data_IF_108314284331
#
_entry.id   IF_108314284331
#
_cell.length_a   1.000
_cell.length_b   1.000
_cell.length_c   1.000
_cell.angle_alpha   90.00
_cell.angle_beta   90.00
_cell.angle_gamma   90.00
#
_symmetry.space_group_name_H-M   'P 1'
#
loop_
_entity.id
_entity.type
_entity.pdbx_description
1 polymer ?
#
# COMPACT_ATOMS: atom_id res chain seq x y z
N UNK A 1 -0.02 44.19 5.59
CA UNK A 1 -0.61 43.10 5.01
C UNK A 1 0.08 41.90 4.78
N UNK A 2 -0.88 40.75 5.38
CA UNK A 2 -0.65 39.43 5.67
C UNK A 2 -0.22 38.66 4.66
N UNK A 3 0.79 37.90 4.51
CA UNK A 3 1.10 37.08 3.64
C UNK A 3 0.48 35.85 4.25
N UNK A 4 -0.27 35.18 3.72
CA UNK A 4 -1.11 34.18 3.36
C UNK A 4 -0.69 32.59 3.48
N UNK A 5 -0.80 32.24 4.43
CA UNK A 5 0.29 30.96 4.62
C UNK A 5 0.13 30.38 3.71
N UNK A 6 0.63 29.72 2.75
CA UNK A 6 0.22 28.65 1.94
C UNK A 6 -0.37 27.53 2.39
N UNK A 7 -1.67 26.92 2.42
CA UNK A 7 -1.66 25.94 2.64
C UNK A 7 -1.20 24.69 2.61
N UNK A 8 -0.31 24.68 3.93
CA UNK A 8 0.04 23.26 3.93
C UNK A 8 -0.26 22.05 4.41
N UNK A 9 -0.91 21.50 2.85
CA UNK A 9 -1.36 20.14 2.07
C UNK A 9 -0.10 19.36 2.87
N UNK A 10 -0.66 18.99 4.24
CA UNK A 10 0.43 18.01 5.11
C UNK A 10 0.45 16.75 3.83
N UNK A 11 1.46 16.89 2.62
CA UNK A 11 2.20 16.10 1.93
C UNK A 11 2.58 14.85 2.32
N UNK A 12 1.44 13.72 2.99
CA UNK A 12 1.93 12.66 3.58
C UNK A 12 2.91 11.81 3.29
N UNK A 13 4.06 11.97 2.45
CA UNK A 13 4.70 11.41 1.85
C UNK A 13 5.98 11.32 2.98
N UNK A 14 5.80 11.66 4.12
CA UNK A 14 6.64 11.47 5.49
C UNK A 14 6.53 10.75 5.97
N UNK A 15 5.45 10.11 6.02
CA UNK A 15 4.81 8.61 6.56
C UNK A 15 5.15 7.24 5.47
N UNK A 16 5.44 7.30 4.76
CA UNK A 16 5.43 6.09 3.38
C UNK A 16 6.33 5.45 3.58
N UNK A 17 6.18 3.94 4.28
CA UNK A 17 7.10 2.56 3.72
C UNK A 17 7.38 2.59 2.02
N UNK A 18 8.54 1.70 2.13
CA UNK A 18 9.22 1.26 0.35
C UNK A 18 7.18 0.91 -0.27
N UNK A 19 6.72 0.60 0.44
CA UNK A 19 5.51 -0.22 0.14
C UNK A 19 4.18 0.23 -0.47
N UNK A 20 4.49 1.77 0.41
CA UNK A 20 3.25 2.78 0.64
C UNK A 20 3.83 3.55 -1.15
N UNK A 21 1.95 3.80 -1.69
CA UNK A 21 2.35 4.69 -3.01
C UNK A 21 0.87 5.58 -2.80
N UNK A 22 0.91 6.36 -3.89
CA UNK A 22 -0.43 7.37 -3.99
C UNK A 22 -1.36 6.25 -4.17
N UNK A 23 -2.84 6.42 -3.06
CA UNK A 23 -3.77 5.95 -3.63
C UNK A 23 -4.75 6.31 -4.55
N UNK A 24 -5.39 6.09 -5.83
CA UNK A 24 -5.85 6.63 -7.11
C UNK A 24 -7.21 6.67 -6.36
N UNK A 25 -7.97 6.48 -5.28
CA UNK A 25 -9.26 6.90 -4.63
C UNK A 25 -9.33 8.11 -3.84
N UNK A 26 -7.86 8.28 -2.87
CA UNK A 26 -7.79 9.41 -1.95
C UNK A 26 -7.28 10.22 -2.74
N UNK A 27 -7.10 11.15 -3.92
CA UNK A 27 -6.24 12.39 -4.19
C UNK A 27 -4.85 12.03 -4.34
N UNK A 28 -4.28 10.74 -4.00
CA UNK A 28 -2.88 10.40 -4.27
C UNK A 28 -2.48 10.46 -2.58
N UNK A 29 -3.02 10.22 -1.57
CA UNK A 29 -2.95 10.07 -0.11
C UNK A 29 -1.97 8.88 0.11
N UNK A 30 -1.09 8.29 0.60
CA UNK A 30 -0.41 7.22 1.18
C UNK A 30 -1.75 6.35 1.23
N UNK A 31 -1.06 4.97 0.55
CA UNK A 31 -1.80 3.97 1.21
C UNK A 31 -0.92 2.78 0.07
N UNK A 32 -0.94 1.71 1.43
CA UNK A 32 -0.79 0.31 0.60
C UNK A 32 -1.68 -0.73 0.73
N UNK A 33 -1.14 -1.64 0.31
CA UNK A 33 -2.13 -2.95 -0.29
C UNK A 33 -1.63 -3.52 0.83
N UNK A 34 -3.04 -5.14 0.85
CA UNK A 34 -2.24 -6.47 1.46
C UNK A 34 -2.54 -7.49 0.62
N UNK A 35 -1.86 -8.44 0.10
CA UNK A 35 -1.92 -9.79 -0.50
C UNK A 35 -1.76 -10.58 0.45
N UNK A 36 -2.73 -11.50 0.71
CA UNK A 36 -3.22 -12.83 1.46
C UNK A 36 -3.22 -13.88 0.63
N UNK A 37 -2.61 -14.67 1.10
CA UNK A 37 -2.72 -16.11 0.63
C UNK A 37 -3.14 -17.01 2.09
N UNK A 38 -4.47 -16.96 1.58
CA UNK A 38 -4.97 -18.22 2.90
C UNK A 38 -5.33 -19.86 2.62
N UNK A 39 -5.77 -20.53 3.77
CA UNK A 39 -5.87 -22.30 3.46
C UNK A 39 -7.45 -22.17 3.09
N UNK A 40 -8.12 -23.32 3.46
CA UNK A 40 -9.48 -23.41 2.78
C UNK A 40 -9.96 -23.02 4.73
N UNK A 41 -9.54 -22.94 5.85
CA UNK A 41 -9.92 -22.34 6.63
C UNK A 41 -9.36 -21.22 7.00
N UNK A 42 -9.32 -20.61 6.25
CA UNK A 42 -8.99 -19.04 6.58
C UNK A 42 -7.34 -19.06 6.95
N UNK A 43 -6.78 -19.97 7.34
CA UNK A 43 -5.27 -19.16 7.62
C UNK A 43 -4.45 -18.86 6.94
N UNK A 44 -3.96 -17.30 7.15
CA UNK A 44 -2.77 -17.07 6.43
C UNK A 44 -1.43 -17.80 6.29
N UNK A 45 -1.30 -18.17 5.18
CA UNK A 45 0.15 -18.93 4.57
C UNK A 45 1.00 -17.98 4.41
N UNK A 46 0.73 -16.60 3.58
CA UNK A 46 1.81 -16.02 2.73
C UNK A 46 0.88 -14.54 2.97
N UNK A 47 2.01 -12.94 2.88
CA UNK A 47 1.65 -11.79 3.29
C UNK A 47 2.65 -11.16 2.57
N UNK A 48 2.49 -10.19 1.04
CA UNK A 48 3.00 -9.06 0.61
C UNK A 48 2.40 -8.11 1.07
N UNK A 49 2.92 -6.47 0.83
CA UNK A 49 2.21 -5.63 1.02
C UNK A 49 2.75 -5.05 -0.68
N UNK A 50 2.09 -3.97 -0.87
CA UNK A 50 2.40 -2.82 -2.26
C UNK A 50 2.01 -1.52 -2.14
N UNK A 51 2.49 -0.84 -2.85
CA UNK A 51 1.28 0.64 -2.75
C UNK A 51 0.32 0.67 -3.63
N UNK A 52 -0.31 1.26 -2.90
CA UNK A 52 -1.86 1.19 -3.28
C UNK A 52 -1.86 1.43 -4.63
N UNK A 53 -1.22 1.95 -5.49
CA UNK A 53 -1.72 1.76 -7.14
C UNK A 53 -1.17 1.06 -7.75
N UNK A 54 -0.68 -0.15 -7.25
CA UNK A 54 -0.18 -1.30 -7.99
C UNK A 54 -1.10 -2.15 -8.38
N UNK A 55 -1.48 -3.12 -9.35
CA UNK A 55 -2.40 -3.79 -10.07
C UNK A 55 -1.91 -5.40 -9.12
N UNK A 56 -3.32 -6.12 -8.54
CA UNK A 56 -3.03 -7.13 -7.64
C UNK A 56 -2.51 -8.37 -8.57
N UNK A 57 -2.64 -8.67 -9.85
CA UNK A 57 -2.37 -9.53 -10.51
C UNK A 57 -0.73 -9.89 -10.77
N UNK A 58 -0.23 -8.24 -10.26
CA UNK A 58 1.42 -8.33 -10.33
C UNK A 58 2.12 -8.89 -9.13
N UNK A 59 1.32 -8.97 -7.88
CA UNK A 59 1.36 -9.30 -6.50
C UNK A 59 1.04 -10.93 -6.47
N UNK A 60 0.41 -11.55 -7.61
CA UNK A 60 0.48 -13.12 -7.32
C UNK A 60 1.47 -13.74 -6.75
N UNK A 61 2.66 -13.68 -7.93
CA UNK A 61 3.71 -14.34 -7.96
C UNK A 61 4.35 -13.99 -6.57
N UNK A 62 4.89 -13.18 -6.65
CA UNK A 62 5.08 -12.47 -5.00
C UNK A 62 4.44 -12.86 -3.53
N UNK A 63 3.60 -13.08 -4.09
CA UNK A 63 2.56 -13.31 -2.73
C UNK A 63 2.42 -14.98 -2.63
N UNK A 64 3.00 -15.89 -3.50
CA UNK A 64 3.08 -17.44 -3.72
C UNK A 64 4.73 -17.67 -2.87
N UNK A 65 5.23 -16.94 -3.49
CA UNK A 65 6.48 -16.94 -2.90
C UNK A 65 6.75 -16.76 -1.49
N UNK A 66 6.10 -16.27 -1.19
CA UNK A 66 5.77 -15.59 0.43
C UNK A 66 5.34 -17.03 0.87
N UNK A 67 4.83 -17.61 0.61
CA UNK A 67 4.64 -18.96 1.20
C UNK A 67 5.83 -19.82 2.15
N UNK A 68 5.56 -20.64 3.35
CA UNK A 68 6.69 -21.20 3.61
C UNK A 68 7.04 -22.36 2.95
N UNK A 69 8.04 -23.41 2.53
CA UNK A 69 7.75 -24.09 1.85
C UNK A 69 8.18 -25.53 3.18
#
# INVERSE_FOLDING_TARGET
MAAGRAGQCHCSGEKGGAETGPNPTDRGKPGTKRHLVTDARGTPLGLTLSGANRHDSMMLAPTLDAVPR
#
